data_IF_374517314982
#
_entry.id   IF_374517314982
#
_cell.length_a   1.000
_cell.length_b   1.000
_cell.length_c   1.000
_cell.angle_alpha   90.00
_cell.angle_beta   90.00
_cell.angle_gamma   90.00
#
_symmetry.space_group_name_H-M   'P 1'
#
loop_
_entity.id
_entity.type
_entity.pdbx_description
1 polymer ?
#
# COMPACT_ATOMS: atom_id res chain seq x y z
N UNK A 1 -15.75 -44.13 -7.51
CA UNK A 1 -16.10 -44.26 -9.12
C UNK A 1 -14.82 -44.15 -9.44
N UNK A 2 -14.53 -45.75 -10.43
CA UNK A 2 -13.32 -46.21 -11.02
C UNK A 2 -12.83 -45.72 -11.81
N UNK A 3 -11.72 -45.65 -12.13
CA UNK A 3 -10.84 -44.83 -13.05
C UNK A 3 -10.18 -45.83 -14.63
N UNK A 4 -9.50 -44.83 -15.21
CA UNK A 4 -8.63 -45.49 -16.66
C UNK A 4 -8.40 -44.52 -17.20
N UNK A 5 -7.09 -44.52 -17.80
CA UNK A 5 -5.44 -45.25 -18.22
C UNK A 5 -4.38 -44.96 -17.63
N UNK A 6 -3.47 -45.53 -17.00
CA UNK A 6 -3.04 -46.85 -17.46
C UNK A 6 -2.39 -46.74 -19.03
N UNK A 7 -0.81 -46.62 -18.89
CA UNK A 7 0.40 -47.62 -19.20
C UNK A 7 -0.22 -47.82 -20.97
N UNK A 8 1.63 -47.78 -21.63
CA UNK A 8 2.73 -48.26 -22.29
C UNK A 8 3.68 -47.86 -22.30
N UNK A 9 4.99 -48.15 -21.51
CA UNK A 9 5.68 -49.06 -22.85
C UNK A 9 6.59 -48.41 -23.14
N UNK A 10 7.98 -48.42 -23.26
CA UNK A 10 8.76 -49.61 -22.63
C UNK A 10 10.07 -49.00 -22.79
N UNK A 11 11.51 -49.57 -21.72
CA UNK A 11 12.30 -50.04 -21.99
C UNK A 11 13.07 -50.49 -22.36
N UNK A 12 14.13 -50.12 -23.63
CA UNK A 12 15.16 -50.73 -23.97
C UNK A 12 15.45 -49.71 -25.05
N UNK A 13 16.71 -49.63 -25.18
CA UNK A 13 18.40 -51.05 -24.94
C UNK A 13 19.35 -49.98 -24.80
N UNK A 14 19.78 -50.50 -23.61
CA UNK A 14 21.43 -50.50 -23.10
C UNK A 14 22.11 -51.28 -24.41
N UNK A 15 23.28 -50.57 -24.73
CA UNK A 15 24.04 -51.17 -25.24
C UNK A 15 24.26 -51.76 -26.52
N UNK A 16 25.31 -50.76 -27.46
CA UNK A 16 26.04 -51.14 -28.53
C UNK A 16 26.85 -50.10 -28.83
N UNK A 17 28.02 -49.55 -28.68
CA UNK A 17 29.10 -49.19 -29.19
C UNK A 17 30.35 -49.94 -29.35
N UNK A 18 30.40 -50.52 -30.29
CA UNK A 18 31.71 -50.42 -31.39
C UNK A 18 32.11 -50.40 -32.58
N UNK A 19 31.90 -49.05 -33.10
CA UNK A 19 32.54 -48.46 -34.45
C UNK A 19 33.50 -47.74 -34.21
N UNK A 20 34.58 -48.41 -33.92
CA UNK A 20 36.24 -48.22 -34.41
C UNK A 20 36.76 -48.47 -35.41
N UNK A 21 36.81 -47.50 -36.45
CA UNK A 21 37.72 -47.66 -38.52
C UNK A 21 36.55 -47.43 -38.87
N UNK A 22 36.39 -46.45 -39.04
CA UNK A 22 36.14 -45.65 -40.88
C UNK A 22 37.49 -44.75 -40.96
N UNK A 23 38.25 -45.20 -41.41
CA UNK A 23 39.20 -44.76 -42.14
C UNK A 23 38.47 -44.14 -43.50
N UNK A 24 38.05 -42.64 -43.75
CA UNK A 24 37.77 -42.14 -45.12
C UNK A 24 38.45 -40.49 -44.79
N UNK A 25 38.90 -39.95 -46.15
CA UNK A 25 39.85 -38.74 -45.87
C UNK A 25 39.44 -37.78 -46.16
N UNK A 26 40.23 -36.54 -45.47
CA UNK A 26 39.66 -35.20 -45.40
C UNK A 26 38.51 -34.75 -46.43
N UNK A 27 37.44 -34.03 -45.52
CA UNK A 27 36.53 -33.50 -45.79
C UNK A 27 36.41 -32.73 -47.20
N UNK A 28 35.98 -33.43 -48.30
CA UNK A 28 35.14 -31.67 -49.28
C UNK A 28 34.44 -30.78 -48.77
N UNK A 29 35.47 -29.76 -49.12
CA UNK A 29 35.10 -28.31 -49.02
C UNK A 29 33.27 -28.01 -48.83
N UNK A 30 32.62 -28.67 -49.82
CA UNK A 30 31.22 -28.75 -49.45
C UNK A 30 31.21 -29.00 -48.58
N UNK A 31 31.60 -29.92 -47.70
CA UNK A 31 30.49 -30.38 -46.59
C UNK A 31 30.71 -29.29 -45.61
N UNK A 32 31.84 -28.33 -45.76
CA UNK A 32 32.03 -27.89 -44.59
C UNK A 32 31.08 -26.28 -44.83
N UNK A 33 30.97 -26.19 -45.89
CA UNK A 33 29.94 -25.05 -46.32
C UNK A 33 28.52 -25.36 -46.41
N UNK A 34 28.01 -26.46 -46.49
CA UNK A 34 26.85 -26.93 -46.41
C UNK A 34 25.94 -27.10 -44.55
N UNK A 35 27.18 -27.79 -43.82
CA UNK A 35 26.74 -27.83 -42.73
C UNK A 35 27.15 -26.16 -41.38
N UNK A 36 27.72 -25.60 -42.30
CA UNK A 36 28.47 -24.83 -41.19
C UNK A 36 27.38 -23.09 -41.56
N UNK A 37 27.01 -22.93 -42.41
CA UNK A 37 26.00 -21.72 -42.87
C UNK A 37 24.73 -21.75 -42.22
N UNK A 38 23.98 -22.82 -41.98
CA UNK A 38 22.77 -22.78 -41.60
C UNK A 38 23.23 -22.68 -39.72
N UNK A 39 23.95 -23.20 -39.32
CA UNK A 39 24.02 -23.23 -37.61
C UNK A 39 24.98 -21.06 -37.61
N UNK A 40 25.88 -20.82 -38.26
CA UNK A 40 26.19 -19.81 -37.31
C UNK A 40 24.97 -18.56 -38.09
N UNK A 41 24.07 -18.59 -38.80
CA UNK A 41 23.22 -17.72 -38.96
C UNK A 41 21.85 -17.74 -37.96
N UNK A 42 21.44 -19.16 -37.77
CA UNK A 42 20.91 -19.14 -36.40
C UNK A 42 20.91 -18.76 -34.91
N UNK A 43 22.46 -18.95 -34.77
CA UNK A 43 22.90 -18.03 -33.75
C UNK A 43 22.87 -16.62 -33.67
N UNK A 44 23.69 -15.55 -34.72
CA UNK A 44 23.17 -14.71 -34.88
C UNK A 44 22.16 -13.77 -34.84
N UNK A 45 21.56 -14.30 -35.24
CA UNK A 45 19.64 -13.99 -35.30
C UNK A 45 19.36 -14.18 -33.69
N UNK A 46 19.83 -14.97 -32.88
CA UNK A 46 19.27 -15.40 -31.31
C UNK A 46 20.22 -14.30 -30.94
N UNK A 47 21.35 -13.85 -30.75
CA UNK A 47 21.91 -12.87 -30.01
C UNK A 47 21.35 -11.69 -30.27
N UNK A 48 21.10 -11.09 -31.24
CA UNK A 48 19.92 -9.65 -31.40
C UNK A 48 18.63 -9.15 -30.69
N UNK A 49 18.17 -10.65 -30.30
CA UNK A 49 16.87 -10.71 -29.96
C UNK A 49 16.97 -10.86 -28.46
N UNK A 50 18.21 -10.26 -27.69
CA UNK A 50 18.41 -10.07 -26.30
C UNK A 50 17.82 -8.19 -26.05
N UNK A 51 16.89 -8.44 -25.27
CA UNK A 51 16.49 -7.14 -24.76
C UNK A 51 17.61 -6.38 -23.93
N UNK A 52 17.69 -5.46 -24.43
CA UNK A 52 18.95 -4.68 -23.63
C UNK A 52 17.96 -4.64 -21.89
N UNK A 53 18.66 -5.60 -20.90
CA UNK A 53 17.58 -5.35 -19.66
C UNK A 53 18.10 -4.52 -19.27
N UNK A 54 16.79 -3.22 -19.05
CA UNK A 54 16.83 -1.74 -18.45
C UNK A 54 17.59 -1.99 -17.14
N UNK A 55 18.53 -1.46 -16.66
CA UNK A 55 19.67 -1.36 -15.52
C UNK A 55 18.37 -1.40 -14.39
N UNK A 56 18.03 -1.93 -12.89
CA UNK A 56 16.77 -1.98 -12.18
C UNK A 56 17.47 -0.38 -11.19
N UNK A 57 18.39 -0.17 -11.17
CA UNK A 57 19.54 0.94 -10.54
C UNK A 57 19.40 2.51 -11.30
N UNK A 58 19.05 2.46 -12.40
CA UNK A 58 18.48 3.78 -13.30
C UNK A 58 16.87 4.57 -13.31
N UNK A 59 16.02 2.97 -12.77
CA UNK A 59 14.60 3.19 -12.64
C UNK A 59 14.13 3.87 -10.94
N UNK A 60 15.24 3.55 -9.95
CA UNK A 60 15.04 3.54 -8.89
C UNK A 60 15.01 5.12 -8.17
N UNK A 61 15.62 5.56 -8.77
CA UNK A 61 14.97 7.08 -8.60
C UNK A 61 13.60 7.62 -9.26
N UNK A 62 12.93 6.83 -9.09
CA UNK A 62 11.46 6.86 -8.82
C UNK A 62 11.31 7.97 -7.65
N UNK A 63 11.22 9.07 -7.54
CA UNK A 63 11.04 10.12 -6.77
C UNK A 63 9.67 9.49 -6.03
N UNK A 64 9.86 8.85 -4.49
CA UNK A 64 8.44 8.41 -3.25
C UNK A 64 7.62 9.61 -4.00
N UNK A 65 6.45 8.90 -4.27
CA UNK A 65 5.22 10.00 -4.41
C UNK A 65 4.84 10.07 -2.66
N UNK A 66 4.96 11.06 -2.81
CA UNK A 66 5.41 11.96 -1.46
C UNK A 66 3.59 11.60 -0.95
N UNK A 67 3.56 10.79 0.48
CA UNK A 67 2.46 10.81 1.37
C UNK A 67 2.16 11.99 2.07
N UNK A 68 2.95 13.35 1.58
CA UNK A 68 2.98 14.56 2.12
C UNK A 68 1.33 15.04 2.21
N UNK A 69 0.30 15.01 1.49
CA UNK A 69 -0.85 15.43 2.12
C UNK A 69 -1.70 15.13 2.86
N UNK A 70 -1.29 13.79 2.74
CA UNK A 70 -1.59 12.69 3.95
C UNK A 70 -0.90 13.52 5.65
N UNK A 71 0.28 13.56 5.65
CA UNK A 71 1.58 13.62 6.56
C UNK A 71 1.37 15.15 7.00
N UNK A 72 0.41 16.20 6.17
CA UNK A 72 -0.09 17.78 6.45
C UNK A 72 -1.09 17.41 6.77
N UNK A 73 -2.14 16.62 6.63
CA UNK A 73 -3.23 15.76 7.32
C UNK A 73 -3.43 15.81 8.52
N UNK A 74 -1.99 14.59 8.71
CA UNK A 74 -2.41 14.32 10.00
C UNK A 74 -1.59 15.20 10.99
N UNK A 75 -0.87 15.66 10.71
CA UNK A 75 -0.38 16.97 11.62
C UNK A 75 -1.65 18.36 11.73
N UNK A 76 -2.25 18.26 11.11
CA UNK A 76 -2.70 19.72 11.03
C UNK A 76 -4.08 18.90 12.41
N UNK A 77 -4.42 18.10 11.83
CA UNK A 77 -5.55 17.45 12.77
C UNK A 77 -4.91 17.37 14.10
N UNK A 78 -3.55 16.73 14.49
CA UNK A 78 -2.82 16.44 15.80
C UNK A 78 -2.82 17.48 16.79
N UNK A 79 -2.06 18.87 16.07
CA UNK A 79 -2.02 20.03 15.97
C UNK A 79 -3.16 20.49 17.30
N UNK A 80 -4.21 20.07 15.83
CA UNK A 80 -5.50 21.21 16.76
C UNK A 80 -6.23 20.39 17.41
N UNK A 81 -6.64 19.86 17.23
CA UNK A 81 -7.28 18.27 18.15
C UNK A 81 -6.51 17.85 19.44
N UNK A 82 -5.56 17.99 19.34
CA UNK A 82 -4.47 17.36 20.00
C UNK A 82 -4.48 18.81 21.49
N UNK A 83 -4.48 20.08 21.00
CA UNK A 83 -4.40 20.98 21.79
C UNK A 83 -5.44 21.38 22.31
N UNK A 84 -6.81 21.04 22.00
CA UNK A 84 -8.10 20.77 22.24
C UNK A 84 -8.26 19.98 23.38
N UNK A 85 -7.28 18.65 23.45
CA UNK A 85 -7.58 18.04 23.93
C UNK A 85 -6.91 17.60 25.48
N UNK A 86 -5.52 18.40 25.06
CA UNK A 86 -4.78 19.48 26.23
C UNK A 86 -5.52 20.45 27.02
N UNK A 87 -6.24 21.02 26.52
CA UNK A 87 -6.81 21.98 27.06
C UNK A 87 -8.10 21.20 28.03
N UNK A 88 -8.93 20.34 27.42
CA UNK A 88 -9.48 20.02 28.37
C UNK A 88 -9.42 19.08 29.43
N UNK A 89 -8.36 18.32 29.61
CA UNK A 89 -7.26 17.64 30.77
C UNK A 89 -6.82 18.61 31.46
N UNK A 90 -6.12 19.95 30.78
CA UNK A 90 -6.17 20.88 32.13
C UNK A 90 -7.02 21.51 33.00
N UNK A 91 -8.81 21.27 32.60
CA UNK A 91 -9.37 21.79 33.52
C UNK A 91 -10.27 23.12 32.49
N UNK A 92 -9.35 23.64 31.29
CA UNK A 92 -10.29 24.93 31.14
C UNK A 92 -11.51 25.01 30.95
N UNK A 93 -12.31 26.07 31.33
CA UNK A 93 -13.82 26.32 31.42
C UNK A 93 -14.17 26.42 30.07
N UNK A 94 -13.70 27.21 29.17
CA UNK A 94 -13.79 27.64 28.11
C UNK A 94 -14.24 26.33 26.88
N UNK A 95 -13.29 25.61 26.82
CA UNK A 95 -13.49 23.90 26.10
C UNK A 95 -14.10 23.22 26.55
N UNK A 96 -14.70 23.33 27.86
CA UNK A 96 -15.75 22.19 29.07
C UNK A 96 -17.23 22.96 28.61
N UNK A 97 -17.59 24.20 28.16
CA UNK A 97 -18.69 25.02 28.12
C UNK A 97 -19.90 24.29 27.04
N UNK A 98 -19.42 23.77 26.43
CA UNK A 98 -20.23 22.93 25.42
C UNK A 98 -21.01 21.96 25.64
N UNK A 99 -20.33 21.51 26.59
CA UNK A 99 -20.83 19.49 27.64
C UNK A 99 -22.38 20.02 28.41
N UNK A 100 -22.06 20.82 29.23
CA UNK A 100 -23.38 21.26 29.90
C UNK A 100 -25.09 21.38 28.63
N UNK A 101 -24.47 22.58 27.77
CA UNK A 101 -25.30 22.67 27.01
C UNK A 101 -25.98 21.47 25.99
N UNK A 102 -25.25 20.79 25.82
CA UNK A 102 -25.07 19.13 25.13
C UNK A 102 -26.43 18.21 25.73
N UNK A 103 -26.38 18.93 27.36
CA UNK A 103 -26.64 17.95 28.01
C UNK A 103 -25.88 16.47 29.07
N UNK A 104 -24.75 16.83 28.93
CA UNK A 104 -23.39 15.65 28.98
C UNK A 104 -23.33 15.93 30.64
N UNK A 105 -22.95 15.26 31.02
CA UNK A 105 -21.83 15.47 32.33
C UNK A 105 -20.58 16.01 32.47
N UNK A 106 -20.13 16.16 33.13
CA UNK A 106 -18.64 17.75 33.14
C UNK A 106 -17.71 16.47 33.07
N UNK A 107 -17.87 15.32 33.78
CA UNK A 107 -16.65 14.01 33.34
C UNK A 107 -16.49 13.73 31.89
N UNK A 108 -17.34 14.26 30.93
CA UNK A 108 -17.64 13.54 29.60
C UNK A 108 -16.24 14.64 29.09
N UNK A 109 -16.28 15.57 29.30
CA UNK A 109 -15.03 16.30 28.83
C UNK A 109 -14.01 15.56 28.63
N UNK A 110 -13.53 15.70 30.23
CA UNK A 110 -12.17 15.12 30.37
C UNK A 110 -12.18 13.66 29.53
N UNK A 111 -13.21 12.66 29.33
CA UNK A 111 -13.31 11.22 28.50
C UNK A 111 -12.75 12.28 27.28
N UNK A 112 -13.56 13.02 26.32
CA UNK A 112 -13.04 13.78 25.34
C UNK A 112 -11.65 14.07 25.11
N UNK A 113 -11.08 14.87 25.78
CA UNK A 113 -9.97 15.23 26.05
C UNK A 113 -8.82 13.90 26.07
N UNK A 114 -8.80 13.08 26.85
CA UNK A 114 -8.18 11.63 26.53
C UNK A 114 -7.91 11.72 25.53
N UNK A 115 -9.17 11.51 24.81
CA UNK A 115 -9.28 10.55 23.11
C UNK A 115 -9.22 11.62 22.34
N UNK A 116 -9.03 12.47 22.43
CA UNK A 116 -8.49 14.18 21.72
C UNK A 116 -6.33 14.01 21.69
N UNK A 117 -6.20 13.44 22.93
CA UNK A 117 -5.14 13.48 23.10
C UNK A 117 -4.33 11.94 22.07
N UNK A 118 -4.63 10.71 22.99
CA UNK A 118 -4.41 9.38 22.18
C UNK A 118 -4.54 9.61 20.91
N UNK A 119 -5.71 10.11 20.22
CA UNK A 119 -6.04 9.63 19.14
C UNK A 119 -4.89 10.30 18.12
N UNK A 120 -4.47 11.81 17.87
CA UNK A 120 -3.78 12.17 17.26
C UNK A 120 -2.24 11.48 17.40
N UNK A 121 -1.72 10.75 18.90
CA UNK A 121 -1.05 9.89 19.09
C UNK A 121 -0.71 8.83 17.85
N UNK A 122 -2.22 8.45 17.70
CA UNK A 122 -2.33 7.08 17.36
C UNK A 122 -2.26 7.24 15.98
N UNK A 123 -2.45 8.33 14.98
CA UNK A 123 -2.47 8.36 14.03
C UNK A 123 -1.15 8.49 13.55
N UNK A 124 -0.10 8.82 13.70
CA UNK A 124 1.68 8.44 13.43
C UNK A 124 2.08 6.90 13.51
N UNK A 125 0.66 5.90 14.06
CA UNK A 125 1.02 4.59 13.65
C UNK A 125 -0.08 3.92 12.50
N UNK A 126 0.90 3.72 11.42
CA UNK A 126 -0.13 3.32 10.74
C UNK A 126 -1.11 2.21 10.21
N UNK A 127 -0.94 1.10 11.17
CA UNK A 127 -2.11 0.61 11.18
C UNK A 127 -3.33 0.71 12.19
N UNK A 128 -3.06 1.89 13.35
CA UNK A 128 -4.37 2.68 13.89
C UNK A 128 -4.89 3.59 13.33
N UNK A 129 -4.14 3.77 12.35
CA UNK A 129 -4.03 5.70 11.99
C UNK A 129 -5.88 5.61 11.25
N UNK A 130 -6.32 4.60 10.80
CA UNK A 130 -7.52 4.65 10.42
C UNK A 130 -8.10 4.78 11.46
N UNK A 131 -8.54 3.78 11.97
CA UNK A 131 -9.45 3.64 13.60
C UNK A 131 -9.25 4.91 14.22
N UNK A 132 -7.96 5.63 14.34
CA UNK A 132 -7.83 7.11 15.02
C UNK A 132 -8.43 8.30 14.42
N UNK A 133 -8.57 8.11 12.90
CA UNK A 133 -9.40 9.13 12.34
C UNK A 133 -10.75 8.81 12.26
N UNK A 134 -11.34 7.20 12.33
CA UNK A 134 -12.50 7.16 12.97
C UNK A 134 -13.50 7.93 14.35
N UNK A 135 -12.59 7.74 15.21
CA UNK A 135 -12.81 7.94 16.62
C UNK A 135 -12.71 9.60 16.55
N UNK A 136 -11.48 10.30 16.05
CA UNK A 136 -11.14 11.85 15.82
C UNK A 136 -12.16 12.48 14.92
N UNK A 137 -12.82 11.54 13.80
CA UNK A 137 -14.44 12.24 13.19
C UNK A 137 -15.53 12.13 13.65
N UNK A 138 -15.61 11.19 14.77
CA UNK A 138 -17.42 11.20 15.67
C UNK A 138 -16.45 12.47 16.75
N UNK A 139 -16.08 12.84 16.87
CA UNK A 139 -15.54 13.75 17.92
C UNK A 139 -15.25 15.00 17.54
N UNK A 140 -15.46 15.45 16.15
CA UNK A 140 -15.22 16.61 15.43
C UNK A 140 -16.71 16.44 14.81
N UNK A 141 -17.53 15.36 14.84
CA UNK A 141 -18.70 15.43 14.00
C UNK A 141 -19.67 15.95 15.36
N UNK A 142 -19.21 15.36 16.68
CA UNK A 142 -20.05 16.38 17.59
C UNK A 142 -19.78 17.61 18.03
N UNK A 143 -18.42 18.09 17.65
CA UNK A 143 -17.99 19.75 17.90
C UNK A 143 -19.01 20.45 16.62
N UNK A 144 -18.87 19.76 15.20
CA UNK A 144 -19.69 20.39 14.14
C UNK A 144 -21.39 20.47 14.81
N UNK A 145 -21.66 19.27 15.11
CA UNK A 145 -22.92 19.81 15.25
C UNK A 145 -23.64 20.84 16.96
N UNK A 146 -22.35 20.62 17.93
CA UNK A 146 -22.58 22.01 19.09
C UNK A 146 -22.53 23.48 18.04
N UNK A 147 -21.86 23.54 17.26
CA UNK A 147 -21.85 24.53 17.03
C UNK A 147 -22.79 25.39 15.83
N UNK A 148 -22.94 24.16 15.21
CA UNK A 148 -24.17 24.84 14.35
C UNK A 148 -25.59 24.84 14.68
N UNK A 149 -25.76 24.55 16.07
CA UNK A 149 -27.09 24.42 17.13
C UNK A 149 -27.04 25.24 18.26
N UNK A 150 -25.80 25.56 18.52
CA UNK A 150 -25.57 26.49 19.68
C UNK A 150 -24.28 27.94 19.52
N UNK A 151 -23.98 28.09 18.43
CA UNK A 151 -22.81 28.83 18.40
C UNK A 151 -23.28 29.43 16.84
N UNK A 152 -22.71 30.36 16.29
CA UNK A 152 -22.76 31.29 15.11
C UNK A 152 -22.10 30.14 14.47
N UNK A 153 -23.07 29.87 13.13
CA UNK A 153 -22.53 28.59 11.95
C UNK A 153 -21.08 29.11 11.77
N UNK A 154 -20.19 30.32 11.62
CA UNK A 154 -18.45 30.19 11.09
C UNK A 154 -18.19 29.42 11.74
N UNK A 155 -18.07 29.63 13.31
CA UNK A 155 -17.51 28.36 14.48
C UNK A 155 -17.68 27.18 14.21
N UNK A 156 -18.44 26.67 13.36
CA UNK A 156 -18.51 25.36 13.12
C UNK A 156 -17.40 24.60 12.00
N UNK A 157 -16.97 26.02 11.60
CA UNK A 157 -15.81 25.51 9.92
C UNK A 157 -14.83 25.01 10.28
N UNK A 158 -13.73 25.23 11.59
CA UNK A 158 -12.68 24.49 12.13
C UNK A 158 -13.18 23.21 12.43
N UNK A 159 -14.12 23.06 13.09
CA UNK A 159 -14.61 21.40 13.10
C UNK A 159 -15.21 20.97 12.23
N UNK A 160 -15.79 21.18 11.00
CA UNK A 160 -16.14 20.78 10.01
C UNK A 160 -15.01 20.42 8.91
N UNK A 161 -14.33 21.40 8.74
CA UNK A 161 -12.98 21.03 8.00
C UNK A 161 -12.11 19.90 8.38
N UNK A 162 -11.61 19.98 10.25
CA UNK A 162 -11.27 19.05 10.51
C UNK A 162 -11.60 17.32 10.59
N UNK A 163 -13.03 17.78 10.54
CA UNK A 163 -13.77 16.34 10.61
C UNK A 163 -13.49 15.70 8.83
N UNK A 164 -13.32 16.56 7.71
CA UNK A 164 -13.24 16.37 6.06
C UNK A 164 -11.79 15.51 6.06
N UNK A 165 -10.97 16.32 6.89
CA UNK A 165 -9.52 16.24 6.69
C UNK A 165 -9.38 14.43 7.87
N UNK A 166 -10.40 14.23 8.93
CA UNK A 166 -10.22 12.74 9.56
C UNK A 166 -10.48 11.80 8.44
N UNK A 167 -11.88 11.71 7.72
CA UNK A 167 -12.76 11.26 6.67
C UNK A 167 -11.55 10.99 5.89
N UNK A 168 -10.73 11.90 5.41
CA UNK A 168 -9.94 11.57 4.30
C UNK A 168 -8.47 11.30 4.35
N UNK A 169 -7.82 11.06 5.93
CA UNK A 169 -7.26 10.37 6.79
C UNK A 169 -7.69 8.73 6.73
N UNK A 170 -8.82 8.83 7.43
CA UNK A 170 -9.30 7.20 7.17
C UNK A 170 -9.57 6.69 5.46
N UNK A 171 -10.06 7.69 4.33
CA UNK A 171 -9.81 6.36 3.71
C UNK A 171 -9.04 6.34 2.73
N UNK A 172 -7.71 7.33 2.85
CA UNK A 172 -6.18 7.08 2.65
C UNK A 172 -5.87 5.93 3.43
N UNK A 173 -5.92 5.59 4.38
CA UNK A 173 -5.02 4.85 5.51
C UNK A 173 -5.76 3.57 5.41
N UNK A 174 -7.30 3.40 5.26
CA UNK A 174 -8.28 2.17 5.10
C UNK A 174 -7.39 1.01 4.01
N UNK A 175 -7.27 -0.02 4.77
CA UNK A 175 -6.80 -1.06 4.54
C UNK A 175 -7.91 -1.73 3.26
N UNK A 176 -7.33 -2.04 1.77
CA UNK A 176 -8.00 -2.14 0.79
C UNK A 176 -7.93 -4.14 0.98
N UNK A 177 -8.99 -4.47 0.28
CA UNK A 177 -9.24 -5.91 0.36
C UNK A 177 -8.46 -6.33 -1.00
N UNK A 178 -8.14 -7.47 -1.18
CA UNK A 178 -7.61 -8.31 -2.65
C UNK A 178 -8.74 -8.20 -3.44
N UNK A 179 -9.01 -8.46 -4.57
CA UNK A 179 -10.02 -8.67 -5.52
C UNK A 179 -10.39 -10.11 -5.18
N UNK A 180 -11.12 -10.59 -5.10
CA UNK A 180 -11.89 -11.65 -4.89
C UNK A 180 -12.04 -12.59 -6.29
N UNK A 181 -10.96 -13.11 -6.72
CA UNK A 181 -11.15 -13.84 -7.78
C UNK A 181 -12.30 -15.02 -7.99
#
# INVERSE_FOLDING_TARGET
MCPLLAATARRRIANRHPIRNLVGGPPSDRFAKELLVPLVQTRAARLSRRPVRANPLLEDRVEKPRDLPVWIAIALVSLYVGAGGLAKLAGVPYVHSSFPKLGLPPWFGYFIGVCEVLGPIALFIRPLSAWAAAGLGIIMFGATYYHATYTPIIQAAPAFVLLLLCAYIFWKRHPKRPPTA
#
